data_IF_558545618968
#
_entry.id   IF_558545618968
#
_cell.length_a   1.000
_cell.length_b   1.000
_cell.length_c   1.000
_cell.angle_alpha   90.00
_cell.angle_beta   90.00
_cell.angle_gamma   90.00
#
_symmetry.space_group_name_H-M   'P 1'
#
loop_
_entity.id
_entity.type
_entity.pdbx_description
1 polymer ?
#
# COMPACT_ATOMS: atom_id res chain seq x y z
N UNK A 1 -51.39 -52.55 -5.65
CA UNK A 1 -50.74 -51.39 -6.55
C UNK A 1 -50.27 -50.03 -5.55
N UNK A 2 -49.37 -49.58 -5.39
CA UNK A 2 -49.28 -48.62 -4.56
C UNK A 2 -48.15 -47.63 -5.44
N UNK A 3 -48.34 -46.10 -5.81
CA UNK A 3 -47.22 -45.63 -5.70
C UNK A 3 -46.94 -44.48 -6.92
N UNK A 4 -48.11 -43.16 -6.37
CA UNK A 4 -47.41 -41.84 -6.59
C UNK A 4 -47.07 -41.27 -7.97
N UNK A 5 -47.68 -40.13 -7.75
CA UNK A 5 -47.58 -38.79 -8.80
C UNK A 5 -46.56 -37.82 -8.41
N UNK A 6 -45.32 -38.03 -8.90
CA UNK A 6 -44.31 -37.03 -8.65
C UNK A 6 -44.57 -36.02 -9.33
N UNK A 7 -44.93 -35.09 -8.95
CA UNK A 7 -45.45 -33.26 -9.59
C UNK A 7 -43.54 -32.98 -9.66
N UNK A 8 -43.44 -32.69 -10.41
CA UNK A 8 -41.27 -31.80 -10.76
C UNK A 8 -42.13 -30.37 -10.60
N UNK A 9 -42.02 -29.70 -8.94
CA UNK A 9 -41.39 -28.28 -9.09
C UNK A 9 -40.41 -28.03 -9.89
N UNK A 10 -40.15 -26.61 -10.62
CA UNK A 10 -39.21 -26.33 -11.50
C UNK A 10 -38.31 -25.65 -10.03
N UNK A 11 -37.36 -26.25 -10.35
CA UNK A 11 -36.18 -25.57 -9.33
C UNK A 11 -35.44 -23.92 -9.79
N UNK A 12 -35.88 -23.09 -9.24
CA UNK A 12 -34.82 -21.79 -9.85
C UNK A 12 -33.74 -21.90 -9.11
N UNK A 13 -33.04 -22.14 -10.17
CA UNK A 13 -31.61 -21.87 -9.55
C UNK A 13 -30.98 -20.50 -9.82
N UNK A 14 -30.91 -19.94 -9.26
CA UNK A 14 -30.76 -18.12 -9.12
C UNK A 14 -29.08 -18.13 -9.15
N UNK A 15 -28.70 -18.81 -10.28
CA UNK A 15 -27.14 -18.49 -10.44
C UNK A 15 -26.75 -16.83 -10.34
N UNK A 16 -26.29 -16.88 -8.71
CA UNK A 16 -25.82 -15.42 -8.31
C UNK A 16 -24.26 -15.63 -8.68
N UNK A 17 -23.93 -14.75 -10.20
CA UNK A 17 -22.72 -14.43 -10.29
C UNK A 17 -21.92 -13.53 -9.70
N UNK A 18 -21.60 -14.11 -8.72
CA UNK A 18 -20.56 -13.00 -7.71
C UNK A 18 -19.45 -12.68 -8.83
N UNK A 19 -19.76 -11.78 -8.77
CA UNK A 19 -18.37 -11.08 -10.08
C UNK A 19 -17.36 -10.56 -8.52
N UNK A 20 -16.43 -11.46 -8.53
CA UNK A 20 -15.45 -11.53 -7.30
C UNK A 20 -14.46 -9.74 -8.27
N UNK A 21 -14.56 -8.76 -7.58
CA UNK A 21 -13.73 -7.57 -7.83
C UNK A 21 -12.87 -7.77 -7.89
N UNK A 22 -11.47 -7.69 -8.81
CA UNK A 22 -10.31 -8.19 -8.68
C UNK A 22 -9.59 -7.82 -7.17
N UNK A 23 -8.98 -8.07 -6.69
CA UNK A 23 -8.21 -7.77 -5.30
C UNK A 23 -7.28 -7.14 -5.86
N UNK A 24 -7.09 -5.75 -6.12
CA UNK A 24 -6.28 -4.51 -6.62
C UNK A 24 -5.74 -4.29 -5.47
N UNK A 25 -4.72 -5.00 -5.10
CA UNK A 25 -3.63 -5.05 -3.66
C UNK A 25 -2.93 -3.88 -3.78
N UNK A 26 -3.32 -2.55 -3.50
CA UNK A 26 -2.52 -1.82 -3.40
C UNK A 26 -1.55 -0.88 -4.90
N UNK A 27 -2.54 -1.17 -6.04
CA UNK A 27 -2.17 -0.01 -7.16
C UNK A 27 -2.59 1.60 -6.49
N UNK A 28 -2.82 2.30 -8.00
CA UNK A 28 -3.89 3.61 -7.51
C UNK A 28 -4.44 3.44 -6.57
N UNK A 29 -5.86 2.62 -6.33
CA UNK A 29 -6.98 2.15 -5.95
C UNK A 29 -6.75 2.03 -4.72
N UNK A 30 -5.67 1.46 -3.86
CA UNK A 30 -5.54 0.64 -2.58
C UNK A 30 -4.41 1.94 -2.32
N UNK A 31 -3.86 2.57 -2.18
CA UNK A 31 -3.38 4.01 -2.20
C UNK A 31 -4.21 5.17 -1.40
N UNK A 32 -5.30 5.56 -2.73
CA UNK A 32 -6.17 5.96 -2.31
C UNK A 32 -7.34 6.08 -1.32
N UNK A 33 -7.70 4.31 -1.14
CA UNK A 33 -8.29 3.73 -0.39
C UNK A 33 -8.29 3.27 1.25
N UNK A 34 -6.90 3.40 1.25
CA UNK A 34 -6.32 3.48 2.85
C UNK A 34 -6.41 4.83 2.90
N UNK A 35 -6.00 6.03 2.12
CA UNK A 35 -6.25 7.58 2.55
C UNK A 35 -7.51 8.12 2.80
N UNK A 36 -8.47 7.33 1.96
CA UNK A 36 -9.87 7.66 1.75
C UNK A 36 -10.36 7.45 3.42
N UNK A 37 -9.91 5.97 4.44
CA UNK A 37 -10.52 5.46 4.90
C UNK A 37 -9.45 6.31 6.13
N UNK A 38 -8.22 6.16 6.42
CA UNK A 38 -7.77 7.19 7.31
C UNK A 38 -7.97 8.84 7.33
N UNK A 39 -8.56 9.16 6.48
CA UNK A 39 -9.19 10.85 6.76
C UNK A 39 -10.20 10.66 7.32
N UNK A 40 -11.34 9.56 7.21
CA UNK A 40 -12.61 9.39 7.97
C UNK A 40 -12.32 9.40 9.31
N UNK A 41 -11.17 8.97 9.65
CA UNK A 41 -10.43 8.51 11.18
C UNK A 41 -9.70 9.63 11.68
N UNK A 42 -9.23 10.65 11.19
CA UNK A 42 -8.35 11.90 12.29
C UNK A 42 -9.46 12.52 13.24
N UNK A 43 -8.42 12.80 13.85
CA UNK A 43 -8.95 13.55 15.20
C UNK A 43 -9.22 15.00 14.24
N UNK A 44 -10.13 15.98 14.97
CA UNK A 44 -10.39 17.23 14.35
C UNK A 44 -9.22 18.30 14.48
N UNK A 45 -7.88 17.86 15.01
CA UNK A 45 -6.82 18.48 15.47
C UNK A 45 -5.80 17.60 14.40
N UNK A 46 -5.99 16.72 13.92
CA UNK A 46 -5.42 16.28 12.64
C UNK A 46 -5.33 16.28 11.72
N UNK A 47 -7.20 16.21 11.56
CA UNK A 47 -7.52 16.58 10.31
C UNK A 47 -7.24 18.30 9.79
N UNK A 48 -7.69 19.18 11.09
CA UNK A 48 -7.03 20.83 10.37
C UNK A 48 -5.08 20.72 10.30
N UNK A 49 -4.37 20.14 10.96
CA UNK A 49 -2.84 20.32 10.91
C UNK A 49 -2.75 19.47 9.45
N UNK A 50 -3.26 18.10 9.19
CA UNK A 50 -3.10 17.39 7.89
C UNK A 50 -3.06 18.61 6.63
N UNK A 51 -4.34 19.71 6.59
CA UNK A 51 -4.93 20.12 5.91
C UNK A 51 -3.87 21.96 5.52
N UNK A 52 -3.76 21.79 6.58
CA UNK A 52 -2.52 23.01 6.91
C UNK A 52 -1.45 22.42 5.82
N UNK A 53 -0.74 21.09 6.09
CA UNK A 53 0.48 20.61 5.73
C UNK A 53 -0.02 20.51 3.96
N UNK A 54 -0.91 19.91 3.87
CA UNK A 54 -1.05 19.63 2.19
C UNK A 54 -1.93 20.66 1.98
N UNK A 55 -2.04 22.02 1.79
CA UNK A 55 -2.21 23.06 1.41
C UNK A 55 -3.85 22.90 0.85
N UNK A 56 -4.69 22.24 2.07
CA UNK A 56 -6.02 22.02 1.72
C UNK A 56 -6.03 20.66 0.45
N UNK A 57 -4.88 20.21 0.11
CA UNK A 57 -4.71 19.10 -0.61
C UNK A 57 -5.78 17.60 0.03
N UNK A 58 -6.02 16.80 -0.59
CA UNK A 58 -6.75 15.10 -0.01
C UNK A 58 -5.78 14.61 0.54
N UNK A 59 -5.79 14.15 1.01
CA UNK A 59 -4.87 12.82 1.43
C UNK A 59 -4.96 11.78 0.50
N UNK A 60 -6.32 11.51 -0.39
CA UNK A 60 -6.46 10.51 -1.15
C UNK A 60 -5.42 11.21 -2.53
N UNK A 61 -5.64 12.04 -2.49
CA UNK A 61 -5.34 13.10 -4.50
C UNK A 61 -3.90 12.93 -4.15
N UNK A 62 -3.14 12.93 -3.31
CA UNK A 62 -1.53 12.85 -2.62
C UNK A 62 -1.07 11.58 -2.61
N UNK A 63 -1.78 10.72 -2.34
CA UNK A 63 -1.54 9.19 -1.83
C UNK A 63 -0.82 8.10 -2.76
N UNK A 64 -0.82 8.61 -4.02
CA UNK A 64 0.28 8.08 -5.35
C UNK A 64 1.32 8.84 -5.32
N UNK A 65 1.66 9.97 -4.49
CA UNK A 65 2.79 11.05 -4.52
C UNK A 65 4.10 10.34 -4.74
N UNK A 66 4.17 9.52 -4.16
CA UNK A 66 5.82 8.50 -4.00
C UNK A 66 5.70 7.73 -5.11
N UNK A 67 4.93 6.96 -5.68
CA UNK A 67 5.44 6.07 -6.50
C UNK A 67 5.08 7.00 -8.08
N UNK A 68 4.73 7.81 -7.93
CA UNK A 68 4.97 9.07 -9.25
C UNK A 68 6.51 9.36 -9.08
N UNK A 69 7.05 9.85 -8.01
CA UNK A 69 8.24 10.27 -8.08
C UNK A 69 9.49 9.50 -7.74
N UNK A 70 9.42 8.20 -7.33
CA UNK A 70 10.04 7.61 -7.50
C UNK A 70 11.26 6.55 -8.85
N UNK A 71 10.31 7.05 -9.84
CA UNK A 71 10.80 6.90 -11.21
C UNK A 71 11.48 7.84 -11.71
N UNK A 72 11.76 9.08 -11.24
CA UNK A 72 12.32 10.20 -11.69
C UNK A 72 13.64 10.39 -10.94
N UNK A 73 14.78 11.18 -11.76
CA UNK A 73 15.97 10.99 -11.39
C UNK A 73 16.42 11.67 -10.27
N UNK A 74 15.28 12.84 -9.83
CA UNK A 74 15.92 13.75 -8.42
C UNK A 74 15.50 12.29 -7.18
N UNK A 75 14.23 11.31 -7.44
CA UNK A 75 14.22 10.97 -6.60
C UNK A 75 13.64 9.33 -6.37
N UNK A 76 14.98 8.60 -7.60
CA UNK A 76 15.10 7.38 -7.84
C UNK A 76 15.85 6.92 -6.37
N UNK A 77 16.54 7.59 -5.41
CA UNK A 77 16.69 7.21 -3.88
C UNK A 77 15.56 6.38 -3.40
N UNK A 78 14.28 7.25 -3.50
CA UNK A 78 13.37 6.38 -2.98
C UNK A 78 12.87 4.96 -2.86
N UNK A 79 13.13 5.04 -4.16
CA UNK A 79 12.49 3.61 -4.90
C UNK A 79 12.59 2.28 -3.85
N UNK A 80 13.57 2.16 -3.30
CA UNK A 80 13.85 0.95 -2.05
C UNK A 80 12.79 1.38 -0.97
N UNK A 81 12.60 2.42 -0.65
CA UNK A 81 11.84 2.61 0.69
C UNK A 81 10.28 2.20 0.53
N UNK A 82 9.82 1.60 -0.73
CA UNK A 82 8.60 0.86 -0.94
C UNK A 82 8.10 -0.06 0.11
N UNK A 83 9.74 -1.05 0.10
CA UNK A 83 9.60 -2.56 0.02
C UNK A 83 10.16 -2.39 1.43
N UNK A 84 10.24 -4.21 1.62
CA UNK A 84 11.05 -4.67 2.75
C UNK A 84 11.50 -6.22 1.46
N UNK A 85 13.10 -6.41 1.49
CA UNK A 85 13.17 -8.12 0.91
C UNK A 85 13.62 -9.00 2.39
N UNK A 86 12.87 -9.70 2.56
CA UNK A 86 13.29 -10.80 3.18
C UNK A 86 13.74 -12.05 2.82
N UNK A 87 14.81 -13.05 3.17
CA UNK A 87 15.38 -14.06 3.27
C UNK A 87 14.54 -15.30 2.46
N UNK A 88 14.54 -15.50 1.87
CA UNK A 88 13.43 -16.79 0.98
C UNK A 88 12.98 -17.74 2.17
N UNK A 89 11.60 -18.01 1.83
CA UNK A 89 11.27 -18.90 2.96
C UNK A 89 11.42 -19.14 4.69
N UNK A 90 11.60 -17.96 5.10
CA UNK A 90 11.98 -17.92 6.43
C UNK A 90 11.20 -17.34 6.83
N UNK A 91 9.93 -16.83 6.38
CA UNK A 91 8.60 -16.21 6.55
C UNK A 91 8.40 -15.11 7.91
N UNK A 92 9.17 -14.38 8.21
CA UNK A 92 9.58 -13.54 8.94
C UNK A 92 10.37 -12.39 8.82
N UNK A 93 10.14 -11.32 9.43
CA UNK A 93 11.07 -10.45 8.95
C UNK A 93 11.48 -9.71 10.62
N UNK A 94 12.99 -9.31 10.42
CA UNK A 94 13.66 -8.88 11.47
C UNK A 94 14.63 -7.53 10.73
N UNK A 95 14.46 -6.46 11.73
CA UNK A 95 14.70 -5.28 11.55
C UNK A 95 16.05 -5.06 11.22
N UNK A 96 16.68 -5.46 12.00
CA UNK A 96 17.89 -5.26 11.56
C UNK A 96 19.14 -6.22 10.45
N UNK A 97 18.23 -7.09 10.18
CA UNK A 97 18.96 -8.34 9.20
C UNK A 97 17.85 -7.55 7.91
N UNK A 98 17.08 -7.30 7.38
CA UNK A 98 16.29 -6.64 6.66
C UNK A 98 15.95 -5.30 6.35
N UNK A 99 15.92 -4.38 7.16
CA UNK A 99 15.83 -3.51 6.83
C UNK A 99 17.16 -2.33 6.00
N UNK A 100 17.23 -2.96 4.75
CA UNK A 100 18.37 -2.39 4.54
C UNK A 100 18.81 -2.38 2.97
N UNK A 101 18.92 -1.72 2.40
CA UNK A 101 19.13 -1.26 1.17
C UNK A 101 21.13 -1.30 0.60
N UNK A 102 21.65 -1.89 -0.96
CA UNK A 102 22.77 -1.60 -0.96
C UNK A 102 23.94 -1.28 0.05
N UNK A 103 23.22 -1.41 1.44
CA UNK A 103 24.46 -1.80 2.44
C UNK A 103 24.31 -0.36 3.63
N UNK A 104 22.94 0.32 3.08
CA UNK A 104 22.84 1.24 3.74
C UNK A 104 21.82 0.78 4.73
N UNK A 105 21.51 0.82 5.91
CA UNK A 105 20.62 0.69 7.26
C UNK A 105 19.42 1.69 6.73
N UNK A 106 18.11 0.88 7.59
CA UNK A 106 17.19 1.84 7.82
C UNK A 106 16.33 1.73 6.09
N UNK A 107 16.98 1.30 5.30
CA UNK A 107 16.53 2.08 3.75
C UNK A 107 15.39 0.80 3.03
N UNK A 108 14.85 0.88 4.10
CA UNK A 108 13.57 0.34 3.69
C UNK A 108 11.87 0.62 4.18
N UNK A 109 10.61 0.09 3.50
CA UNK A 109 9.19 0.82 4.15
C UNK A 109 9.10 0.71 5.32
N UNK A 110 9.60 -0.06 6.07
CA UNK A 110 9.41 0.49 7.82
C UNK A 110 10.63 1.54 8.59
N UNK A 111 11.63 1.43 7.94
CA UNK A 111 12.78 2.61 8.39
C UNK A 111 12.46 4.04 7.56
N UNK A 112 11.62 4.00 6.32
CA UNK A 112 10.85 5.35 6.07
C UNK A 112 9.89 5.68 6.66
N UNK A 113 8.96 4.90 7.21
CA UNK A 113 7.91 5.15 8.02
C UNK A 113 8.44 5.70 9.62
N UNK A 114 9.02 5.00 10.01
CA UNK A 114 9.75 5.75 11.07
C UNK A 114 10.73 7.17 11.02
N UNK A 115 11.40 7.00 10.35
CA UNK A 115 12.09 8.65 9.60
C UNK A 115 11.16 9.76 9.28
N UNK A 116 10.07 9.65 8.45
CA UNK A 116 9.19 10.85 8.19
C UNK A 116 8.11 11.03 9.06
N UNK A 117 7.95 10.23 10.24
CA UNK A 117 7.35 10.28 11.56
C UNK A 117 7.58 11.21 12.29
N UNK A 118 8.72 10.75 12.12
CA UNK A 118 9.96 11.55 13.06
C UNK A 118 10.30 13.36 12.49
N UNK A 119 10.49 13.32 11.47
CA UNK A 119 10.55 14.44 10.80
C UNK A 119 8.88 15.51 11.00
N UNK A 120 7.92 14.55 10.55
CA UNK A 120 6.76 14.94 11.22
C UNK A 120 6.28 15.68 12.27
N UNK A 121 6.65 14.68 13.25
CA UNK A 121 6.58 15.16 14.97
C UNK A 121 7.41 16.59 14.79
N UNK A 122 9.09 16.60 14.74
CA UNK A 122 9.95 17.66 14.68
C UNK A 122 9.54 19.17 13.91
N UNK A 123 8.41 18.98 12.59
CA UNK A 123 8.02 19.77 12.03
C UNK A 123 6.93 20.05 12.42
N UNK A 124 5.85 20.17 13.16
CA UNK A 124 4.86 20.44 14.19
C UNK A 124 4.67 20.92 15.12
N UNK A 125 6.05 20.11 16.18
CA UNK A 125 6.47 20.88 17.24
C UNK A 125 7.00 22.68 17.00
N UNK A 126 7.84 22.73 16.06
CA UNK A 126 8.49 23.99 15.21
C UNK A 126 7.46 24.10 14.64
N UNK A 127 6.21 24.24 14.17
CA UNK A 127 5.11 25.19 13.60
C UNK A 127 5.40 25.16 11.87
N UNK A 128 6.61 24.37 11.33
CA UNK A 128 7.21 24.35 10.07
C UNK A 128 6.03 23.73 9.28
N UNK A 129 5.07 24.08 9.26
CA UNK A 129 3.73 22.93 8.71
C UNK A 129 3.95 23.11 7.33
N UNK A 130 3.96 24.26 7.10
CA UNK A 130 3.98 24.51 5.42
C UNK A 130 4.73 24.36 4.81
N UNK A 131 6.41 24.19 5.16
CA UNK A 131 7.58 23.57 4.32
C UNK A 131 7.57 22.42 3.44
N UNK A 132 7.98 22.55 2.08
CA UNK A 132 8.20 21.57 1.11
C UNK A 132 8.41 20.50 1.98
N UNK A 133 9.43 19.93 2.45
CA UNK A 133 10.09 18.83 3.59
C UNK A 133 8.92 18.48 4.22
N UNK A 134 8.10 19.21 4.78
CA UNK A 134 6.54 18.70 6.18
C UNK A 134 5.80 17.93 5.09
N UNK A 135 5.78 18.86 4.12
CA UNK A 135 4.55 18.10 2.55
C UNK A 135 5.12 16.92 1.78
N UNK A 136 6.17 16.52 1.74
CA UNK A 136 6.83 15.49 1.73
C UNK A 136 6.90 14.20 2.56
N UNK A 137 6.69 14.46 4.01
CA UNK A 137 6.68 13.37 4.76
C UNK A 137 5.63 13.09 4.73
N UNK A 138 4.78 14.27 4.80
CA UNK A 138 3.24 13.42 5.15
C UNK A 138 2.83 12.94 4.31
N UNK A 139 3.66 12.90 2.68
CA UNK A 139 3.43 12.34 1.79
C UNK A 139 3.80 11.09 1.59
N UNK A 140 4.76 10.64 2.49
CA UNK A 140 5.46 9.23 2.29
C UNK A 140 4.84 8.84 3.09
N UNK A 141 4.21 9.39 4.28
CA UNK A 141 4.08 8.67 5.26
C UNK A 141 2.66 7.88 4.93
N UNK A 142 1.78 8.41 3.97
CA UNK A 142 0.24 8.24 3.80
C UNK A 142 0.73 7.47 2.77
N UNK A 143 1.83 7.45 1.72
CA UNK A 143 1.93 6.38 0.76
C UNK A 143 2.44 4.55 1.75
N UNK A 144 3.34 5.18 2.77
CA UNK A 144 4.54 3.91 3.19
C UNK A 144 3.59 3.04 3.98
N UNK A 145 2.56 3.64 4.74
CA UNK A 145 1.62 2.91 5.45
C UNK A 145 0.43 2.02 5.00
N UNK A 146 0.33 2.14 3.64
CA UNK A 146 -0.58 1.39 2.37
C UNK A 146 0.69 0.21 2.33
N UNK A 147 2.19 0.47 1.28
CA UNK A 147 3.29 -0.52 1.16
C UNK A 147 3.08 -1.32 1.98
N UNK A 148 3.38 -0.90 3.32
CA UNK A 148 4.00 -1.65 4.74
C UNK A 148 2.67 -2.85 4.60
N UNK A 149 1.32 -2.42 4.26
CA UNK A 149 0.45 -3.62 4.46
C UNK A 149 -0.23 -4.25 3.10
N UNK A 150 0.53 -4.00 2.41
CA UNK A 150 0.70 -4.64 0.76
C UNK A 150 1.58 -5.63 1.22
N UNK A 151 1.12 -7.30 1.56
CA UNK A 151 1.95 -8.65 1.90
C UNK A 151 2.97 -8.82 1.08
N UNK A 152 2.98 -8.29 -0.41
CA UNK A 152 3.90 -9.01 -1.39
C UNK A 152 5.10 -7.38 -1.23
N UNK A 153 4.93 -6.33 -1.02
CA UNK A 153 6.03 -5.32 -0.28
C UNK A 153 6.86 -6.22 0.90
N UNK A 154 6.34 -7.13 1.40
CA UNK A 154 7.39 -7.83 2.67
C UNK A 154 7.77 -8.99 2.17
N UNK A 155 8.53 -9.42 1.14
CA UNK A 155 8.55 -10.80 0.70
C UNK A 155 9.96 -11.23 0.11
N UNK A 156 9.94 -12.31 -0.57
CA UNK A 156 11.14 -12.99 -0.95
C UNK A 156 12.30 -11.57 -2.15
N UNK A 157 13.47 -11.73 -1.50
CA UNK A 157 14.37 -11.11 -2.81
C UNK A 157 14.22 -11.85 -3.76
N UNK A 158 14.22 -13.08 -3.78
CA UNK A 158 14.90 -14.15 -4.94
C UNK A 158 13.74 -13.59 -6.13
N UNK A 159 12.55 -13.47 -6.14
CA UNK A 159 11.31 -13.24 -6.35
C UNK A 159 10.81 -11.68 -6.70
N UNK A 160 11.82 -10.98 -6.13
CA UNK A 160 11.61 -9.35 -6.47
C UNK A 160 10.14 -9.21 -5.32
N UNK A 161 9.83 -9.85 -4.48
CA UNK A 161 8.42 -9.90 -3.93
C UNK A 161 7.27 -10.19 -4.95
N UNK A 162 7.62 -11.46 -5.69
CA UNK A 162 6.56 -11.91 -6.81
C UNK A 162 6.48 -11.10 -8.02
N UNK A 163 7.01 -10.12 -8.23
CA UNK A 163 7.72 -9.51 -9.69
C UNK A 163 7.74 -10.48 -10.49
N UNK A 164 8.96 -11.46 -10.27
CA UNK A 164 9.52 -12.40 -10.96
C UNK A 164 8.39 -13.90 -11.22
N UNK A 165 7.15 -13.89 -10.43
CA UNK A 165 6.26 -15.19 -10.29
C UNK A 165 5.32 -14.37 -11.37
N UNK A 166 5.77 -14.95 -12.64
CA UNK A 166 4.68 -15.11 -13.69
C UNK A 166 3.10 -16.16 -13.65
N UNK A 167 2.07 -15.95 -13.69
CA UNK A 167 1.09 -15.69 -13.57
C UNK A 167 -0.23 -15.59 -14.83
N UNK A 168 -1.03 -16.56 -14.39
CA UNK A 168 -2.54 -15.94 -15.24
C UNK A 168 -3.72 -15.50 -14.88
N UNK A 169 -4.15 -14.42 -14.71
CA UNK A 169 -5.25 -13.61 -13.99
C UNK A 169 -6.48 -13.46 -15.01
N UNK A 170 -7.33 -14.25 -14.68
CA UNK A 170 -8.44 -13.68 -15.58
C UNK A 170 -8.39 -14.22 -17.19
N UNK A 171 -7.43 -14.83 -17.11
CA UNK A 171 -6.53 -14.89 -18.77
C UNK A 171 -5.76 -14.17 -19.15
N UNK A 172 -5.10 -13.01 -18.76
CA UNK A 172 -4.77 -12.22 -19.31
C UNK A 172 -3.10 -12.67 -18.30
N UNK A 173 -1.96 -12.48 -19.35
CA UNK A 173 -0.24 -12.37 -18.61
C UNK A 173 -0.33 -11.40 -17.48
N UNK A 174 0.36 -11.70 -16.66
CA UNK A 174 0.74 -10.90 -15.14
C UNK A 174 1.42 -11.64 -14.78
N UNK A 175 1.83 -10.79 -13.49
CA UNK A 175 3.01 -11.33 -12.26
C UNK A 175 2.16 -11.75 -11.05
N UNK A 176 2.62 -12.23 -9.63
CA UNK A 176 2.28 -12.30 -8.16
C UNK A 176 1.79 -10.79 -8.21
N UNK A 177 3.10 -9.89 -7.97
CA UNK A 177 2.62 -8.48 -7.11
C UNK A 177 2.07 -7.56 -7.96
N UNK A 178 1.28 -7.56 -8.75
CA UNK A 178 0.75 -6.50 -9.90
C UNK A 178 0.37 -5.80 -9.19
N UNK A 179 0.34 -4.48 -9.09
CA UNK A 179 0.05 -3.28 -8.58
C UNK A 179 -1.49 -2.88 -9.12
#
# INVERSE_FOLDING_TARGET
MLAWRATMAPTWVWLLLFTAGGAQAWGPIGHQTTAAIAETLLTEKAATTVAQILDNASMVSVSTWADDVRSTSAWAWSAPLHFIDTPDRVCSFDYSRDCQNDGRPDFCVAGAIVNYTRQLELAVAQGRLQDETTQEALKFVIHFLGDIHQPLHVSFTSDEGGNLVNVTFFGEPENLHVR
#
